data_IF_204792091160
#
_entry.id   IF_204792091160
#
_cell.length_a   1.000
_cell.length_b   1.000
_cell.length_c   1.000
_cell.angle_alpha   90.00
_cell.angle_beta   90.00
_cell.angle_gamma   90.00
#
_symmetry.space_group_name_H-M   'P 1'
#
loop_
_entity.id
_entity.type
_entity.pdbx_description
1 polymer ?
#
# COMPACT_ATOMS: atom_id res chain seq x y z
N UNK A 1 5.40 28.62 -4.38
CA UNK A 1 4.38 27.65 -4.57
C UNK A 1 5.22 26.22 -4.53
N UNK A 2 4.80 25.74 -3.47
CA UNK A 2 5.69 24.31 -3.16
C UNK A 2 4.42 23.52 -3.74
N UNK A 3 5.27 22.24 -4.71
CA UNK A 3 4.11 21.44 -4.93
C UNK A 3 3.72 20.49 -4.08
N UNK A 4 2.48 20.33 -3.66
CA UNK A 4 2.28 19.39 -2.68
C UNK A 4 2.07 17.99 -2.75
N UNK A 5 2.36 17.47 -4.62
CA UNK A 5 2.40 16.64 -4.87
C UNK A 5 3.43 15.34 -4.35
N UNK A 6 4.67 16.33 -3.57
CA UNK A 6 6.07 15.45 -3.46
C UNK A 6 6.08 14.58 -1.90
N UNK A 7 4.77 15.12 -1.01
CA UNK A 7 4.60 14.49 0.31
C UNK A 7 4.14 13.04 0.68
N UNK A 8 3.14 12.45 -0.56
CA UNK A 8 2.48 11.57 -0.42
C UNK A 8 3.26 10.18 -0.72
N UNK A 9 4.64 10.65 -1.48
CA UNK A 9 5.51 9.47 -1.77
C UNK A 9 5.95 8.88 -1.09
N UNK A 10 6.35 9.21 0.42
CA UNK A 10 7.46 9.07 1.37
C UNK A 10 6.97 8.08 2.16
N UNK A 11 5.60 7.67 2.68
CA UNK A 11 5.26 6.69 3.42
C UNK A 11 5.46 5.36 2.40
N UNK A 12 5.16 5.45 1.34
CA UNK A 12 4.96 4.44 0.12
C UNK A 12 6.44 4.14 0.30
N UNK A 13 7.47 4.73 0.02
CA UNK A 13 8.96 4.26 -0.70
C UNK A 13 9.27 3.16 0.76
N UNK A 14 9.48 3.32 1.76
CA UNK A 14 9.53 2.16 3.09
C UNK A 14 9.08 0.46 2.59
N UNK A 15 7.90 0.98 1.88
CA UNK A 15 6.95 -0.55 1.59
C UNK A 15 7.47 -1.40 0.83
N UNK A 16 7.27 0.13 -0.48
CA UNK A 16 8.01 -0.53 -1.95
C UNK A 16 9.10 -1.21 -2.02
N UNK A 17 9.90 -0.59 -1.11
CA UNK A 17 11.69 -1.07 -1.18
C UNK A 17 11.92 -2.13 -0.34
N UNK A 18 10.56 -2.58 0.45
CA UNK A 18 11.41 -3.66 1.57
C UNK A 18 11.36 -4.83 0.83
N UNK A 19 10.18 -5.07 -0.35
CA UNK A 19 10.33 -6.72 -0.70
C UNK A 19 11.42 -7.08 -1.58
N UNK A 20 12.26 -6.60 -2.60
CA UNK A 20 13.32 -7.17 -3.61
C UNK A 20 14.75 -7.53 -2.09
N UNK A 21 14.70 -7.27 -0.96
CA UNK A 21 15.63 -7.94 -0.50
C UNK A 21 15.33 -8.40 1.01
N UNK A 22 14.04 -8.02 1.39
CA UNK A 22 13.06 -9.06 2.73
C UNK A 22 13.61 -10.44 2.75
N UNK A 23 13.78 -11.13 1.84
CA UNK A 23 14.27 -12.63 2.34
C UNK A 23 15.70 -12.47 2.23
N UNK A 24 16.52 -11.75 1.51
CA UNK A 24 17.97 -11.92 2.07
C UNK A 24 18.64 -11.35 3.15
N UNK A 25 17.25 -10.25 4.33
CA UNK A 25 17.68 -9.23 5.69
C UNK A 25 17.31 -10.84 6.04
N UNK A 26 16.17 -11.10 6.27
CA UNK A 26 15.58 -12.72 7.09
C UNK A 26 16.92 -13.62 7.35
N UNK A 27 17.11 -13.73 6.07
CA UNK A 27 18.43 -14.81 5.96
C UNK A 27 19.76 -14.81 6.96
N UNK A 28 20.29 -13.28 6.13
CA UNK A 28 21.25 -12.85 7.05
C UNK A 28 21.20 -12.49 8.79
N UNK A 29 19.87 -12.60 9.03
CA UNK A 29 19.66 -12.56 10.37
C UNK A 29 19.47 -13.58 11.26
N UNK A 30 19.96 -14.56 10.10
CA UNK A 30 19.46 -15.96 10.82
C UNK A 30 19.16 -16.47 11.95
N UNK A 31 17.58 -15.82 11.30
CA UNK A 31 16.65 -16.35 12.52
C UNK A 31 15.61 -17.51 12.30
N UNK A 32 15.80 -18.08 11.10
CA UNK A 32 14.88 -18.96 10.54
C UNK A 32 16.14 -19.84 10.45
N UNK A 33 15.72 -21.37 11.25
CA UNK A 33 16.04 -22.54 11.51
C UNK A 33 16.71 -22.76 9.72
N UNK A 34 15.62 -23.29 9.13
CA UNK A 34 15.90 -23.82 7.76
C UNK A 34 15.53 -22.45 6.40
N UNK A 35 15.87 -23.06 5.66
CA UNK A 35 15.62 -21.78 4.14
C UNK A 35 14.27 -21.88 4.18
N UNK A 36 13.50 -22.91 4.22
CA UNK A 36 11.79 -23.06 3.71
C UNK A 36 11.17 -22.15 4.82
N UNK A 37 11.62 -21.35 6.11
CA UNK A 37 11.07 -20.87 7.14
C UNK A 37 10.96 -18.97 7.22
N UNK A 38 12.15 -18.95 6.07
CA UNK A 38 12.06 -17.45 6.02
C UNK A 38 11.12 -16.83 5.96
N UNK A 39 10.22 -17.57 4.80
CA UNK A 39 8.86 -17.14 4.11
C UNK A 39 8.26 -16.41 5.18
N UNK A 40 8.01 -17.54 6.44
CA UNK A 40 7.59 -17.21 7.58
C UNK A 40 7.61 -15.87 8.49
N UNK A 41 8.68 -15.64 8.69
CA UNK A 41 9.74 -14.52 9.17
C UNK A 41 9.54 -13.02 8.35
N UNK A 42 9.42 -12.89 6.84
CA UNK A 42 9.42 -12.15 6.42
C UNK A 42 7.81 -11.52 6.27
N UNK A 43 6.73 -12.27 6.23
CA UNK A 43 5.44 -12.29 6.51
C UNK A 43 5.18 -11.21 7.19
N UNK A 44 5.89 -11.95 8.55
CA UNK A 44 5.39 -11.08 10.02
C UNK A 44 6.38 -9.93 9.84
N UNK A 45 7.45 -9.52 9.43
CA UNK A 45 7.88 -8.10 8.57
C UNK A 45 6.85 -7.37 8.29
N UNK A 46 6.56 -7.67 7.32
CA UNK A 46 5.66 -7.19 6.61
C UNK A 46 4.50 -6.44 6.96
N UNK A 47 3.62 -7.64 7.86
CA UNK A 47 2.47 -7.46 8.82
C UNK A 47 2.34 -6.36 9.82
N UNK A 48 3.42 -6.65 10.90
CA UNK A 48 3.45 -5.32 11.82
C UNK A 48 3.46 -4.09 11.40
N UNK A 49 4.08 -3.48 9.72
CA UNK A 49 3.65 -2.44 9.85
C UNK A 49 2.33 -2.16 9.30
N UNK A 50 1.52 -2.76 8.88
CA UNK A 50 -0.14 -2.76 8.68
C UNK A 50 -1.01 -3.16 9.81
N UNK A 51 -0.40 -3.75 11.01
CA UNK A 51 -0.75 -3.86 12.01
C UNK A 51 -0.97 -2.41 12.61
N UNK A 52 0.19 -1.82 12.94
CA UNK A 52 0.90 -0.82 13.14
C UNK A 52 -0.63 0.49 12.73
N UNK A 53 -0.24 0.23 11.47
CA UNK A 53 -1.18 1.41 11.09
C UNK A 53 -2.39 1.17 11.38
N UNK A 54 -3.29 -0.06 11.09
CA UNK A 54 -4.59 -0.07 11.89
C UNK A 54 -5.06 0.34 12.91
N UNK A 55 -3.82 -0.11 14.14
CA UNK A 55 -4.48 0.77 15.52
C UNK A 55 -4.15 2.28 15.14
N UNK A 56 -3.61 2.65 14.79
CA UNK A 56 -3.33 4.30 14.66
C UNK A 56 -4.22 5.04 14.07
N UNK A 57 -4.60 4.43 12.90
CA UNK A 57 -5.58 5.04 12.04
C UNK A 57 -6.76 5.77 12.23
N UNK A 58 -7.55 5.30 13.46
CA UNK A 58 -8.25 6.27 13.80
C UNK A 58 -7.96 7.56 15.12
N UNK A 59 -6.96 7.29 16.01
CA UNK A 59 -6.08 8.55 16.58
C UNK A 59 -5.49 9.16 15.65
N UNK A 60 -4.53 8.88 14.49
CA UNK A 60 -4.34 10.43 13.78
C UNK A 60 -5.51 11.21 12.72
N UNK A 61 -6.47 10.27 13.17
CA UNK A 61 -7.64 11.23 12.29
C UNK A 61 -8.05 11.80 13.36
N UNK A 62 -8.20 12.01 14.83
CA UNK A 62 -8.54 12.70 15.55
C UNK A 62 -7.59 13.42 15.99
N UNK A 63 -6.30 13.21 15.90
CA UNK A 63 -5.04 14.03 16.11
C UNK A 63 -4.98 15.20 15.20
N UNK A 64 -5.47 14.45 13.68
CA UNK A 64 -5.38 15.87 12.56
C UNK A 64 -6.31 16.58 12.84
N UNK A 65 -7.48 16.58 13.37
CA UNK A 65 -8.75 17.08 13.60
C UNK A 65 -8.66 18.33 14.46
N UNK A 66 -7.68 17.79 15.84
CA UNK A 66 -7.85 18.84 16.79
C UNK A 66 -6.28 19.21 16.97
N UNK A 67 -5.43 19.47 15.80
CA UNK A 67 -3.99 20.00 16.37
C UNK A 67 -3.49 19.91 14.81
N UNK A 68 -4.53 19.80 13.58
CA UNK A 68 -3.93 20.28 12.64
C UNK A 68 -3.32 19.55 11.63
N UNK A 69 -3.51 19.71 10.68
CA UNK A 69 -2.84 18.85 9.19
C UNK A 69 -1.32 18.70 9.06
N UNK A 70 -1.16 20.02 9.25
CA UNK A 70 0.65 20.31 9.37
C UNK A 70 1.57 19.01 9.87
N UNK A 71 0.87 19.44 11.34
CA UNK A 71 1.49 18.87 12.81
C UNK A 71 1.92 16.81 12.49
N UNK A 72 0.37 16.52 11.77
CA UNK A 72 0.39 15.34 11.69
C UNK A 72 1.23 14.86 10.06
N UNK A 73 1.53 15.60 9.00
CA UNK A 73 2.44 14.94 8.13
C UNK A 73 3.59 15.43 8.92
N UNK A 74 4.32 16.32 9.61
CA UNK A 74 5.67 16.66 9.79
C UNK A 74 5.98 14.81 10.65
N UNK A 75 5.18 14.67 12.05
CA UNK A 75 5.24 13.26 12.51
C UNK A 75 5.65 12.18 11.69
N UNK A 76 4.61 11.79 10.58
CA UNK A 76 4.90 11.09 10.24
C UNK A 76 5.93 11.25 9.17
N UNK A 77 6.10 12.20 8.29
CA UNK A 77 7.58 12.23 7.89
C UNK A 77 8.64 11.75 8.99
N UNK A 78 9.04 12.47 9.66
CA UNK A 78 10.15 12.50 10.74
C UNK A 78 10.15 10.50 11.30
N UNK A 79 8.60 10.01 11.52
CA UNK A 79 8.89 8.64 11.78
C UNK A 79 9.57 8.13 10.95
N UNK A 80 9.39 8.00 9.32
CA UNK A 80 9.80 7.37 8.31
C UNK A 80 11.32 7.99 8.59
N UNK A 81 12.07 8.96 8.39
CA UNK A 81 13.34 9.26 9.09
C UNK A 81 13.92 8.28 9.99
N UNK A 82 13.26 8.16 11.16
CA UNK A 82 13.77 7.62 11.89
C UNK A 82 13.80 6.33 12.35
N UNK A 83 12.63 5.08 11.80
CA UNK A 83 12.27 4.12 11.78
C UNK A 83 12.61 3.41 11.01
N UNK A 84 12.43 4.02 9.61
CA UNK A 84 13.42 3.58 8.33
C UNK A 84 14.63 3.26 8.54
N UNK A 85 15.50 4.07 9.20
CA UNK A 85 16.89 4.05 9.55
C UNK A 85 16.89 3.30 10.17
N UNK A 86 16.57 3.33 11.46
CA UNK A 86 16.68 2.07 12.44
C UNK A 86 16.42 0.41 11.64
N UNK A 87 15.22 0.19 11.15
CA UNK A 87 15.16 -0.71 10.54
C UNK A 87 16.75 -1.59 9.34
N UNK A 88 17.14 -0.21 8.94
CA UNK A 88 18.20 -0.59 7.74
C UNK A 88 19.27 -0.95 8.67
N UNK A 89 19.57 -0.57 10.14
CA UNK A 89 20.54 -0.61 10.78
C UNK A 89 20.13 -1.98 11.64
N UNK A 90 18.95 -2.64 11.64
CA UNK A 90 18.64 -4.23 12.02
C UNK A 90 19.65 -4.90 12.38
N UNK A 91 19.97 -5.45 13.76
CA UNK A 91 21.16 -6.40 13.76
C UNK A 91 20.34 -7.91 14.54
N UNK A 92 19.04 -7.92 14.31
CA UNK A 92 18.11 -8.89 15.36
C UNK A 92 16.65 -8.27 14.61
N UNK A 93 16.20 -9.83 14.47
CA UNK A 93 14.75 -10.18 14.53
C UNK A 93 13.85 -9.20 14.96
N UNK A 94 13.86 -8.71 16.21
CA UNK A 94 12.93 -8.44 17.07
C UNK A 94 13.51 -6.64 16.96
N UNK A 95 14.38 -6.51 16.70
CA UNK A 95 14.65 -4.84 16.33
C UNK A 95 14.18 -4.84 14.71
N UNK A 96 13.81 -5.35 13.85
CA UNK A 96 12.90 -5.84 12.82
C UNK A 96 11.69 -5.20 13.06
N UNK A 97 10.84 -6.18 13.25
CA UNK A 97 9.47 -6.33 13.56
C UNK A 97 9.19 -5.02 14.56
N UNK A 98 9.74 -4.74 15.93
CA UNK A 98 9.53 -3.27 16.50
C UNK A 98 9.60 -2.30 15.45
N UNK A 99 10.83 -1.96 14.79
CA UNK A 99 11.16 -0.71 14.32
C UNK A 99 10.17 -0.59 13.24
N UNK A 100 9.78 -1.63 12.21
CA UNK A 100 8.74 -1.91 11.66
C UNK A 100 7.13 -1.57 11.72
N UNK A 101 6.88 -1.80 12.89
CA UNK A 101 5.67 -1.93 13.99
C UNK A 101 5.38 -0.33 14.31
N UNK A 102 6.43 0.37 14.65
CA UNK A 102 6.72 1.65 15.20
C UNK A 102 6.47 2.69 13.89
N UNK A 103 7.21 2.42 12.88
CA UNK A 103 6.44 2.79 11.47
C UNK A 103 5.52 3.16 11.18
N UNK A 104 4.80 1.79 11.34
CA UNK A 104 3.30 1.49 11.16
C UNK A 104 2.66 2.65 11.79
N UNK A 105 2.81 2.99 13.21
CA UNK A 105 1.76 3.38 14.27
C UNK A 105 1.91 4.57 13.98
N UNK A 106 2.95 4.99 13.71
CA UNK A 106 3.56 7.07 13.86
C UNK A 106 3.33 7.11 12.33
N UNK A 107 3.09 6.61 11.41
CA UNK A 107 2.98 7.08 9.85
C UNK A 107 1.68 7.18 9.66
N UNK A 108 0.96 8.21 10.28
CA UNK A 108 -0.54 8.68 10.05
C UNK A 108 -0.97 9.61 8.83
N UNK A 109 0.15 9.94 8.08
CA UNK A 109 -0.41 10.90 7.02
C UNK A 109 -1.60 10.65 6.18
N UNK A 110 -1.75 9.67 5.75
CA UNK A 110 -2.49 8.98 4.58
C UNK A 110 -4.09 9.25 4.26
N UNK A 111 -4.31 9.58 5.78
CA UNK A 111 -5.74 10.33 5.93
C UNK A 111 -5.90 11.95 5.65
N UNK A 112 -4.89 12.16 6.40
CA UNK A 112 -4.77 13.50 6.83
C UNK A 112 -4.29 14.38 5.22
N UNK A 113 -3.32 13.74 4.47
CA UNK A 113 -3.09 14.56 3.47
C UNK A 113 -3.92 14.47 2.20
N UNK A 114 -4.94 13.81 2.26
CA UNK A 114 -5.92 13.57 1.02
C UNK A 114 -7.00 15.27 1.75
N UNK A 115 -7.36 14.95 2.61
CA UNK A 115 -8.15 16.25 3.53
C UNK A 115 -7.52 17.83 3.68
N UNK A 116 -5.76 17.78 3.58
CA UNK A 116 -5.01 18.61 3.33
C UNK A 116 -4.77 19.10 1.91
N UNK A 117 -4.97 18.47 0.81
CA UNK A 117 -5.04 18.60 -0.50
C UNK A 117 -6.34 19.22 -1.14
N UNK A 118 -7.28 18.76 -0.17
CA UNK A 118 -8.94 19.11 -1.07
C UNK A 118 -8.77 20.40 0.19
N UNK A 119 -8.44 20.99 0.96
CA UNK A 119 -8.75 21.80 1.74
C UNK A 119 -7.86 23.18 1.21
N UNK A 120 -6.68 22.95 0.89
CA UNK A 120 -4.98 24.17 0.10
C UNK A 120 -5.99 24.40 -1.21
N UNK A 121 -6.20 23.10 -2.11
CA UNK A 121 -6.81 23.71 -3.50
C UNK A 121 -8.36 24.29 -3.51
N UNK A 122 -7.91 25.14 -4.46
CA UNK A 122 -9.19 25.94 -4.19
C UNK A 122 -10.01 25.15 -5.45
N UNK A 123 -11.71 25.05 -5.04
CA UNK A 123 -12.70 24.29 -5.74
C UNK A 123 -12.54 23.60 -6.82
N UNK A 124 -11.86 24.47 -7.82
CA UNK A 124 -12.04 24.43 -9.32
C UNK A 124 -10.43 23.30 -9.24
N UNK A 125 -9.56 23.17 -8.33
CA UNK A 125 -8.22 22.43 -8.49
C UNK A 125 -8.32 21.16 -7.18
N UNK A 126 -9.08 21.01 -6.83
CA UNK A 126 -9.20 20.08 -5.92
C UNK A 126 -9.35 18.66 -6.57
N UNK A 127 -9.64 18.46 -7.38
CA UNK A 127 -9.60 17.55 -8.88
C UNK A 127 -8.21 16.94 -8.86
N UNK A 128 -7.50 17.84 -9.22
CA UNK A 128 -6.28 17.97 -9.36
C UNK A 128 -5.04 17.79 -8.36
N UNK A 129 -5.38 18.37 -7.21
CA UNK A 129 -4.51 17.96 -5.96
C UNK A 129 -4.99 17.18 -5.56
N UNK A 130 -6.20 16.06 -5.22
CA UNK A 130 -6.15 14.43 -5.15
C UNK A 130 -5.25 13.60 -6.01
N UNK A 131 -5.68 14.01 -7.57
CA UNK A 131 -5.01 13.34 -8.56
C UNK A 131 -3.05 13.56 -8.33
N UNK A 132 -3.12 14.20 -8.11
CA UNK A 132 -1.08 14.37 -7.37
C UNK A 132 -0.57 13.95 -6.86
N UNK A 133 -1.74 13.67 -5.29
CA UNK A 133 -1.61 13.12 -4.42
C UNK A 133 -1.32 11.39 -4.72
N UNK A 134 -2.65 10.77 -5.35
CA UNK A 134 -2.75 9.33 -5.80
C UNK A 134 -1.65 9.13 -6.91
N UNK A 135 -1.03 10.14 -7.81
CA UNK A 135 0.32 9.95 -8.52
C UNK A 135 0.99 9.66 -7.70
N UNK A 136 1.56 10.57 -6.93
CA UNK A 136 3.03 10.43 -5.75
C UNK A 136 2.97 8.77 -5.30
N UNK A 137 1.92 8.23 -4.96
CA UNK A 137 1.88 6.85 -4.44
C UNK A 137 2.49 5.79 -6.20
N UNK A 138 2.07 5.78 -7.38
CA UNK A 138 2.54 5.43 -8.45
C UNK A 138 3.96 5.54 -8.60
N UNK A 139 4.24 6.43 -8.58
CA UNK A 139 6.04 7.41 -8.88
C UNK A 139 6.55 6.20 -7.65
N UNK A 140 6.04 5.74 -6.55
CA UNK A 140 6.70 5.20 -5.07
C UNK A 140 6.88 3.26 -5.88
N UNK A 141 5.63 3.26 -6.65
CA UNK A 141 6.00 1.98 -7.22
C UNK A 141 6.91 1.50 -7.98
N UNK A 142 7.34 2.50 -8.28
CA UNK A 142 8.45 2.57 -9.58
C UNK A 142 10.28 2.80 -8.58
N UNK A 143 10.13 3.85 -7.95
CA UNK A 143 11.28 4.35 -6.74
C UNK A 143 11.54 3.23 -6.36
N UNK A 144 10.28 2.73 -5.54
CA UNK A 144 11.09 2.22 -4.21
C UNK A 144 11.54 0.80 -4.52
N UNK A 145 11.23 -0.17 -5.42
CA UNK A 145 11.53 -1.78 -5.49
C UNK A 145 12.97 -1.26 -6.49
N UNK A 146 13.06 -0.20 -7.19
CA UNK A 146 14.18 0.26 -7.76
C UNK A 146 15.27 0.22 -6.41
N UNK A 147 15.20 1.36 -5.63
CA UNK A 147 16.11 1.58 -4.45
C UNK A 147 16.46 0.33 -3.44
N UNK A 148 15.23 -0.17 -3.20
CA UNK A 148 15.45 -1.34 -2.54
C UNK A 148 16.06 -2.79 -3.01
N UNK A 149 15.98 -2.77 -4.12
CA UNK A 149 16.50 -4.01 -5.24
C UNK A 149 18.15 -3.55 -5.73
N UNK A 150 18.80 -2.24 -6.13
CA UNK A 150 19.95 -2.04 -6.59
C UNK A 150 20.44 -1.59 -5.39
N UNK A 151 20.43 -1.04 -3.94
CA UNK A 151 20.96 -0.28 -2.98
C UNK A 151 21.10 -1.72 -1.95
N UNK A 152 20.43 -2.42 -2.15
CA UNK A 152 20.82 -3.47 -0.92
C UNK A 152 21.81 -4.30 -0.84
N UNK A 153 22.74 -4.95 -0.72
CA UNK A 153 23.65 -5.59 -0.19
C UNK A 153 25.52 -4.70 -1.03
N UNK A 154 25.38 -3.68 -0.49
CA UNK A 154 26.19 -2.24 -1.59
C UNK A 154 27.42 -3.14 -1.64
N UNK A 155 27.96 -3.40 -0.24
CA UNK A 155 29.48 -4.30 -0.19
C UNK A 155 29.80 -5.11 -0.69
N UNK A 156 28.56 -6.08 -1.47
CA UNK A 156 28.75 -7.19 -2.14
C UNK A 156 28.43 -6.98 -3.80
N UNK A 157 27.51 -6.06 -3.99
CA UNK A 157 27.61 -5.77 -5.28
C UNK A 157 28.46 -4.78 -5.83
N UNK A 158 28.94 -4.11 -5.55
CA UNK A 158 29.79 -2.49 -6.09
C UNK A 158 30.85 -3.06 -4.90
N UNK A 159 31.51 -3.77 -5.34
CA UNK A 159 33.12 -3.86 -4.01
C UNK A 159 33.72 -3.27 -4.26
N UNK A 160 34.42 -2.44 -4.84
CA UNK A 160 35.59 -1.30 -5.82
C UNK A 160 34.86 0.09 -5.01
N UNK A 161 33.15 0.34 -5.25
CA UNK A 161 32.83 1.42 -3.96
C UNK A 161 32.72 1.40 -2.69
N UNK A 162 32.18 0.21 -2.09
CA UNK A 162 31.88 0.22 -0.67
C UNK A 162 32.59 -1.02 -0.39
N UNK A 163 34.01 -0.54 0.79
CA UNK A 163 34.57 -1.64 1.42
C UNK A 163 33.76 -2.56 2.52
N UNK A 164 34.03 -4.23 2.49
CA UNK A 164 33.73 -4.43 3.90
C UNK A 164 33.30 -3.85 5.39
N UNK A 165 34.44 -3.19 5.35
CA UNK A 165 34.55 -2.88 6.46
C UNK A 165 33.86 -1.45 6.72
N UNK A 166 33.39 -0.95 5.99
CA UNK A 166 32.58 -0.09 6.21
C UNK A 166 31.41 0.00 6.84
N UNK A 167 30.49 1.10 7.02
CA UNK A 167 29.27 0.60 7.89
C UNK A 167 27.96 -0.04 6.40
N UNK A 168 28.25 0.37 5.61
CA UNK A 168 27.51 -0.42 4.14
C UNK A 168 27.94 -1.89 4.42
N UNK A 169 29.16 -2.08 4.68
CA UNK A 169 29.60 -3.48 4.43
C UNK A 169 28.98 -4.59 5.80
N UNK A 170 28.77 -3.75 6.98
CA UNK A 170 28.51 -4.02 8.32
C UNK A 170 26.77 -4.19 8.23
N UNK A 171 26.41 -3.37 7.57
CA UNK A 171 24.97 -3.23 7.70
C UNK A 171 24.26 -3.35 6.20
N UNK A 172 24.14 -4.63 5.30
CA UNK A 172 23.94 -4.30 4.61
C UNK A 172 22.93 -3.81 3.55
N UNK A 173 21.73 -3.71 4.51
CA UNK A 173 20.49 -3.06 4.17
C UNK A 173 19.87 -1.70 4.33
N UNK A 174 21.50 -0.93 5.09
CA UNK A 174 21.09 0.28 5.92
C UNK A 174 21.21 1.75 4.08
N UNK A 175 21.64 1.31 3.58
CA UNK A 175 21.71 1.91 2.45
C UNK A 175 20.63 2.79 1.91
N UNK A 176 19.87 1.05 1.64
CA UNK A 176 18.54 1.44 1.01
C UNK A 176 17.59 2.41 1.57
N UNK A 177 18.02 2.23 3.17
CA UNK A 177 17.18 2.59 3.82
C UNK A 177 17.24 4.07 4.39
N UNK A 178 18.49 4.07 4.62
CA UNK A 178 18.90 5.74 4.32
C UNK A 178 18.74 6.62 3.43
N UNK A 179 18.92 6.40 2.02
CA UNK A 179 18.84 7.09 1.00
C UNK A 179 17.21 7.58 1.05
N UNK A 180 16.32 6.96 1.37
CA UNK A 180 15.01 6.80 1.65
C UNK A 180 15.01 7.73 2.78
N UNK A 181 15.25 7.78 3.75
CA UNK A 181 15.54 8.69 4.98
C UNK A 181 15.99 10.09 4.39
N UNK A 182 16.91 10.24 3.59
CA UNK A 182 17.49 11.24 2.97
C UNK A 182 16.50 12.39 2.12
N UNK A 183 15.50 11.59 1.38
CA UNK A 183 14.83 11.94 1.29
C UNK A 183 13.64 12.63 1.84
N UNK A 184 12.81 11.68 2.85
CA UNK A 184 11.74 11.83 3.63
C UNK A 184 12.50 13.53 4.49
N UNK A 185 13.98 13.28 5.09
CA UNK A 185 14.50 14.59 5.28
C UNK A 185 14.55 15.93 4.78
N UNK A 186 14.48 15.74 2.80
CA UNK A 186 14.44 17.18 2.17
C UNK A 186 13.05 17.32 2.23
N UNK A 187 11.78 16.55 2.08
CA UNK A 187 10.44 16.69 2.39
C UNK A 187 10.39 17.82 3.74
N UNK A 188 10.66 16.84 4.65
CA UNK A 188 10.67 17.47 5.51
C UNK A 188 10.85 19.12 5.84
N UNK A 189 11.91 19.67 5.16
CA UNK A 189 12.12 20.36 5.00
C UNK A 189 11.53 21.45 4.40
N UNK A 190 11.16 21.09 3.50
CA UNK A 190 9.90 21.41 2.52
C UNK A 190 8.68 21.74 3.20
N UNK A 191 8.39 20.84 4.19
CA UNK A 191 7.21 21.40 5.09
C UNK A 191 7.03 22.23 5.54
N UNK A 192 8.29 23.25 6.38
CA UNK A 192 8.29 24.08 6.56
C UNK A 192 7.61 25.56 6.17
N UNK A 193 7.69 25.41 4.49
CA UNK A 193 6.35 26.05 3.64
C UNK A 193 5.28 25.73 3.78
N UNK A 194 4.89 24.91 3.87
CA UNK A 194 3.26 24.50 3.73
C UNK A 194 2.71 25.07 5.41
N UNK A 195 1.26 26.11 4.74
CA UNK A 195 0.66 26.35 5.41
C UNK A 195 -0.16 25.52 6.32
N UNK A 196 -0.21 25.77 7.63
CA UNK A 196 -1.68 25.24 8.37
C UNK A 196 -3.24 25.54 7.41
N UNK A 197 -3.84 24.30 7.42
CA UNK A 197 -5.15 24.51 6.88
C UNK A 197 -6.07 24.70 8.02
N UNK A 198 -5.91 24.21 9.58
CA UNK A 198 -7.04 24.14 10.58
C UNK A 198 -7.64 25.94 10.63
N UNK A 199 -6.54 27.03 10.57
CA UNK A 199 -6.76 27.66 11.28
C UNK A 199 -8.44 28.64 9.90
N UNK A 200 -8.14 28.21 8.59
CA UNK A 200 -8.84 28.66 7.47
C UNK A 200 -10.51 28.06 8.25
N UNK A 201 -10.72 27.15 8.39
CA UNK A 201 -12.44 26.91 8.95
C UNK A 201 -12.18 27.34 10.42
N UNK A 202 -11.40 28.00 11.36
CA UNK A 202 -11.62 28.76 12.31
C UNK A 202 -12.06 29.86 11.91
N UNK A 203 -11.54 30.54 10.75
CA UNK A 203 -11.75 31.76 11.25
C UNK A 203 -13.35 31.96 9.80
N UNK A 204 -13.63 31.30 8.86
CA UNK A 204 -15.03 30.82 8.65
C UNK A 204 -15.93 30.58 9.50
N UNK A 205 -16.15 30.10 10.49
CA UNK A 205 -16.60 29.66 11.66
C UNK A 205 -16.70 31.04 13.00
N UNK A 206 -15.39 31.88 12.77
CA UNK A 206 -15.53 33.18 13.71
C UNK A 206 -16.23 34.08 13.05
N UNK A 207 -15.82 34.18 12.06
CA UNK A 207 -17.30 35.31 11.28
C UNK A 207 -18.69 35.02 11.19
N UNK A 208 -18.97 33.78 11.02
CA UNK A 208 -20.29 32.95 11.22
C UNK A 208 -20.94 33.36 12.41
N UNK A 209 -20.13 33.01 13.35
CA UNK A 209 -20.75 33.16 14.92
C UNK A 209 -20.29 34.41 15.86
N UNK A 210 -19.48 35.43 14.92
CA UNK A 210 -19.85 37.16 14.84
C UNK A 210 -21.27 37.70 14.36
N UNK A 211 -22.04 37.03 13.12
CA UNK A 211 -22.53 37.32 12.77
C UNK A 211 -23.99 36.70 13.57
N UNK A 212 -23.25 35.53 13.90
CA UNK A 212 -24.69 34.47 14.74
C UNK A 212 -24.67 35.07 16.39
N UNK A 213 -23.72 35.63 16.92
CA UNK A 213 -24.11 36.27 18.16
C UNK A 213 -24.53 37.11 18.51
N UNK A 214 -25.17 37.71 17.96
CA UNK A 214 -26.52 38.41 17.60
C UNK A 214 -27.64 38.01 17.96
N UNK A 215 -27.71 36.71 18.14
CA UNK A 215 -28.77 35.75 17.66
C UNK A 215 -28.59 34.34 18.69
N UNK A 216 -28.64 34.32 19.89
CA UNK A 216 -28.57 32.68 20.31
C UNK A 216 -27.76 32.14 21.73
N UNK A 217 -28.17 32.35 22.62
CA UNK A 217 -28.03 31.43 23.60
C UNK A 217 -27.87 29.92 23.88
N UNK A 218 -27.44 28.91 22.89
CA UNK A 218 -27.66 27.45 22.74
C UNK A 218 -26.66 26.95 22.13
N UNK A 219 -25.48 26.98 21.80
CA UNK A 219 -24.29 26.94 21.45
C UNK A 219 -23.94 25.51 21.99
N UNK A 220 -24.07 24.90 23.31
CA UNK A 220 -23.68 23.25 23.61
C UNK A 220 -24.70 22.93 23.10
N UNK A 221 -26.16 22.48 23.31
CA UNK A 221 -26.74 22.12 22.05
C UNK A 221 -26.65 21.33 20.71
N UNK A 222 -25.71 22.19 20.08
CA UNK A 222 -25.43 22.54 18.47
C UNK A 222 -24.81 21.29 18.59
N UNK A 223 -22.82 21.46 19.21
CA UNK A 223 -22.14 20.62 19.49
C UNK A 223 -22.46 19.51 19.14
N UNK A 224 -23.51 19.22 20.34
CA UNK A 224 -23.68 17.60 20.76
C UNK A 224 -24.71 17.33 19.24
N UNK A 225 -25.75 18.00 19.19
CA UNK A 225 -26.45 17.68 17.77
C UNK A 225 -25.68 16.96 16.44
N UNK A 226 -24.68 18.31 16.39
CA UNK A 226 -23.37 17.72 15.65
C UNK A 226 -22.77 16.53 15.51
N UNK A 227 -22.18 15.79 17.09
CA UNK A 227 -21.78 14.74 16.84
C UNK A 227 -22.97 13.41 16.81
N UNK A 228 -24.27 13.65 17.48
CA UNK A 228 -24.90 12.64 17.17
C UNK A 228 -25.52 12.78 15.88
N UNK A 229 -25.56 13.82 14.75
CA UNK A 229 -26.09 14.03 13.54
C UNK A 229 -24.81 13.10 13.08
N UNK A 230 -23.41 13.24 13.18
CA UNK A 230 -22.40 12.58 12.66
C UNK A 230 -22.19 10.93 13.62
N UNK A 231 -22.72 10.68 14.03
CA UNK A 231 -22.86 9.29 14.59
C UNK A 231 -24.00 8.70 14.29
N UNK A 232 -25.33 9.25 13.79
CA UNK A 232 -26.43 8.71 13.53
C UNK A 232 -25.92 8.36 11.61
N UNK A 233 -25.30 9.58 11.12
CA UNK A 233 -24.71 9.27 9.67
C UNK A 233 -24.04 8.28 9.09
N UNK A 234 -22.97 7.90 10.24
CA UNK A 234 -22.09 6.63 10.62
C UNK A 234 -22.96 5.55 10.47
N UNK A 235 -23.56 5.58 11.29
CA UNK A 235 -24.87 4.33 11.72
C UNK A 235 -25.61 4.20 10.62
N UNK A 236 -25.76 4.73 9.64
CA UNK A 236 -26.79 4.49 8.70
C UNK A 236 -25.70 4.25 7.18
N UNK A 237 -24.46 4.79 7.09
CA UNK A 237 -23.79 4.41 5.86
C UNK A 237 -23.29 2.66 6.26
N UNK A 238 -23.20 2.34 7.46
CA UNK A 238 -23.22 0.68 8.07
C UNK A 238 -23.94 0.36 7.63
N UNK A 239 -25.11 0.55 7.76
CA UNK A 239 -26.63 -0.16 7.02
C UNK A 239 -26.67 -0.30 5.48
N UNK A 240 -25.92 1.04 4.89
CA UNK A 240 -25.96 0.44 3.25
C UNK A 240 -25.26 -0.03 2.55
N UNK A 241 -25.82 -1.41 2.58
CA UNK A 241 -25.79 -2.77 1.93
C UNK A 241 -24.88 -2.57 0.79
N UNK A 242 -25.01 -1.79 -0.48
CA UNK A 242 -24.52 -1.24 -1.43
C UNK A 242 -23.26 -0.80 -1.42
N UNK A 243 -22.93 -0.10 -0.46
CA UNK A 243 -21.44 0.75 -0.28
C UNK A 243 -20.91 -0.65 1.02
N UNK A 244 -21.08 -1.20 2.04
CA UNK A 244 -20.93 -2.40 2.58
C UNK A 244 -20.01 -3.50 1.32
N UNK A 245 -21.31 -3.98 0.73
CA UNK A 245 -20.72 -4.77 -0.41
C UNK A 245 -19.37 -4.34 -1.44
N UNK A 246 -19.61 -2.92 -1.54
CA UNK A 246 -18.53 -2.22 -2.06
C UNK A 246 -17.18 -2.26 -1.31
N UNK A 247 -17.28 -2.37 0.00
CA UNK A 247 -16.00 -1.85 0.55
C UNK A 247 -15.38 -3.64 0.53
N UNK A 248 -16.36 -4.45 1.30
CA UNK A 248 -15.90 -5.46 1.17
C UNK A 248 -15.22 -6.33 0.38
N UNK A 249 -15.29 -6.45 -1.18
CA UNK A 249 -15.20 -6.17 -2.67
C UNK A 249 -13.42 -5.78 -2.24
N UNK A 250 -13.33 -4.41 -2.11
CA UNK A 250 -12.38 -3.72 -2.40
C UNK A 250 -11.36 -3.96 -1.42
N UNK A 251 -11.56 -4.87 -0.45
CA UNK A 251 -10.89 -5.53 1.23
C UNK A 251 -10.07 -6.72 0.86
N UNK A 252 -10.94 -7.56 -0.20
CA UNK A 252 -10.65 -9.16 -0.67
C UNK A 252 -9.74 -8.74 -1.90
N UNK A 253 -10.21 -7.69 -2.49
CA UNK A 253 -8.85 -7.56 -3.63
C UNK A 253 -7.88 -6.59 -2.87
N UNK A 254 -7.84 -6.43 -2.11
CA UNK A 254 -6.77 -5.25 -1.39
C UNK A 254 -5.65 -6.61 -0.88
N UNK A 255 -6.08 -7.33 0.53
CA UNK A 255 -5.93 -8.17 0.70
C UNK A 255 -5.17 -9.51 -0.52
N UNK A 256 -5.74 -10.08 -1.63
CA UNK A 256 -4.87 -10.48 -2.59
C UNK A 256 -4.08 -10.06 -3.31
N UNK A 257 -3.77 -8.49 -3.49
CA UNK A 257 -2.74 -7.70 -4.08
C UNK A 257 -1.24 -7.63 -3.61
N UNK A 258 -1.81 -7.49 -1.64
CA UNK A 258 -0.63 -7.40 -0.77
C UNK A 258 -0.11 -8.84 -0.64
N UNK A 259 -1.36 -10.19 -0.68
CA UNK A 259 -0.40 -11.31 -0.73
C UNK A 259 -0.10 -11.65 -1.48
N UNK A 260 0.04 -11.20 -3.04
CA UNK A 260 0.76 -11.28 -4.21
C UNK A 260 1.97 -11.10 -4.02
N UNK A 261 2.22 -9.63 -3.79
CA UNK A 261 3.02 -8.82 -3.78
C UNK A 261 4.52 -9.80 -2.61
N UNK A 262 3.80 -9.95 -1.59
CA UNK A 262 4.46 -10.98 -0.64
C UNK A 262 4.88 -12.54 -1.47
N UNK A 263 4.42 -13.13 -1.66
CA UNK A 263 4.20 -14.56 -1.95
C UNK A 263 5.44 -14.74 -3.69
N UNK A 264 4.82 -13.30 -4.43
CA UNK A 264 6.19 -13.02 -5.59
C UNK A 264 7.29 -12.57 -5.08
N UNK A 265 7.49 -11.83 -4.29
CA UNK A 265 8.70 -11.21 -4.14
C UNK A 265 10.06 -12.40 -3.10
N UNK A 266 8.99 -13.24 -2.24
CA UNK A 266 9.52 -14.36 -1.71
C UNK A 266 9.83 -15.94 -2.75
N UNK A 267 8.92 -16.52 -3.71
CA UNK A 267 9.27 -17.20 -4.65
C UNK A 267 10.20 -16.99 -5.63
N UNK A 268 10.25 -15.79 -6.17
CA UNK A 268 11.09 -14.83 -7.10
C UNK A 268 12.57 -15.37 -6.82
N UNK A 269 12.70 -14.61 -5.25
CA UNK A 269 14.40 -15.29 -4.59
C UNK A 269 14.51 -16.74 -3.99
N UNK A 270 13.60 -17.41 -3.82
CA UNK A 270 14.19 -18.61 -3.53
C UNK A 270 14.50 -19.61 -4.46
N UNK A 271 15.27 -20.58 -3.48
CA UNK A 271 16.02 -21.90 -4.42
C UNK A 271 15.15 -22.50 -5.82
N UNK A 272 15.89 -22.67 -6.23
CA UNK A 272 15.50 -23.44 -7.33
C UNK A 272 14.89 -24.98 -6.48
N UNK A 273 15.72 -25.21 -5.77
CA UNK A 273 15.53 -26.39 -5.19
C UNK A 273 13.81 -26.74 -4.30
N UNK A 274 13.53 -25.36 -3.77
CA UNK A 274 12.05 -25.03 -3.76
C UNK A 274 11.35 -24.57 -4.89
N UNK A 275 11.63 -24.68 -6.39
CA UNK A 275 10.73 -24.18 -7.41
C UNK A 275 10.36 -23.01 -6.86
N UNK A 276 11.83 -22.38 -6.33
CA UNK A 276 11.83 -20.71 -6.52
C UNK A 276 12.48 -20.29 -7.75
N UNK A 277 12.67 -18.41 -8.03
CA UNK A 277 13.64 -18.64 -9.43
C UNK A 277 14.80 -18.32 -9.08
N UNK A 278 15.14 -18.15 -7.82
CA UNK A 278 16.65 -18.32 -7.89
C UNK A 278 16.79 -16.69 -8.26
N UNK A 279 16.11 -15.28 -8.60
CA UNK A 279 16.57 -14.02 -8.76
C UNK A 279 17.12 -13.36 -7.70
N UNK A 280 18.37 -12.59 -7.79
CA UNK A 280 18.84 -11.24 -7.20
C UNK A 280 18.14 -10.12 -7.20
N UNK A 281 18.29 -10.09 -5.46
CA UNK A 281 17.47 -8.91 -4.76
C UNK A 281 17.33 -7.42 -6.18
N UNK A 282 18.52 -7.50 -6.84
CA UNK A 282 18.15 -6.46 -8.02
C UNK A 282 17.46 -6.91 -9.28
N UNK A 283 17.54 -7.91 -9.41
CA UNK A 283 16.41 -8.64 -10.95
C UNK A 283 14.65 -8.54 -10.03
N UNK A 284 14.56 -8.76 -8.99
CA UNK A 284 13.28 -8.82 -8.67
C UNK A 284 12.64 -6.98 -8.49
N UNK A 285 14.01 -6.09 -8.21
CA UNK A 285 13.64 -4.66 -7.75
C UNK A 285 13.62 -4.14 -9.29
N UNK A 286 14.19 -4.76 -10.52
CA UNK A 286 14.27 -4.32 -11.97
C UNK A 286 12.60 -4.77 -12.00
N UNK A 287 12.07 -5.84 -12.16
CA UNK A 287 11.09 -6.57 -12.32
C UNK A 287 10.05 -5.42 -11.56
N UNK A 288 9.73 -5.53 -10.27
CA UNK A 288 8.64 -4.51 -9.74
C UNK A 288 8.87 -2.83 -10.37
N UNK A 289 9.88 -2.22 -10.38
CA UNK A 289 10.29 -1.29 -10.92
C UNK A 289 9.65 -1.17 -12.07
N UNK A 290 10.15 -2.10 -13.15
CA UNK A 290 9.27 -1.95 -14.23
C UNK A 290 7.38 -2.21 -14.16
N UNK A 291 7.21 -3.09 -13.67
CA UNK A 291 5.31 -3.06 -13.05
C UNK A 291 5.20 -1.57 -12.83
N UNK A 292 5.48 -1.40 -11.78
CA UNK A 292 5.42 -0.07 -11.17
C UNK A 292 5.17 1.29 -12.40
N UNK A 293 6.19 1.52 -13.30
CA UNK A 293 6.06 2.37 -14.83
C UNK A 293 4.67 1.57 -15.46
N UNK A 294 4.76 0.08 -15.80
CA UNK A 294 3.95 -0.17 -16.19
C UNK A 294 2.66 0.16 -15.94
N UNK A 295 2.21 0.20 -14.85
CA UNK A 295 1.07 0.23 -13.96
C UNK A 295 0.77 2.15 -14.38
N UNK A 296 1.96 2.86 -13.95
CA UNK A 296 1.71 4.37 -14.19
C UNK A 296 1.43 4.97 -15.86
N UNK A 297 1.98 3.96 -16.77
CA UNK A 297 1.66 4.47 -18.15
C UNK A 297 0.45 4.06 -18.55
N UNK A 298 -0.15 2.36 -17.88
CA UNK A 298 -1.54 2.08 -18.15
C UNK A 298 -2.60 3.08 -17.72
N UNK A 299 -2.60 4.19 -16.21
CA UNK A 299 -3.13 4.30 -15.47
C UNK A 299 -3.58 5.95 -16.71
N UNK A 300 -2.37 6.34 -16.49
CA UNK A 300 -2.41 7.85 -17.52
C UNK A 300 -2.51 7.59 -18.82
N UNK A 301 -2.57 6.60 -19.61
CA UNK A 301 -2.66 6.82 -20.78
C UNK A 301 -3.44 5.83 -21.55
N UNK A 302 -3.83 4.52 -21.13
CA UNK A 302 -4.46 3.38 -21.52
C UNK A 302 -5.68 3.08 -20.80
N UNK A 303 -5.69 3.76 -19.51
CA UNK A 303 -6.97 3.16 -18.40
C UNK A 303 -8.34 4.22 -19.21
N UNK A 304 -7.92 5.27 -19.32
CA UNK A 304 -8.90 6.82 -19.46
C UNK A 304 -9.09 6.32 -21.37
N UNK A 305 -8.76 5.48 -21.84
CA UNK A 305 -9.59 5.21 -23.47
C UNK A 305 -10.64 3.92 -22.53
N UNK A 306 -10.02 2.77 -21.91
CA UNK A 306 -11.04 1.67 -22.10
C UNK A 306 -12.42 2.39 -21.13
N UNK A 307 -12.11 3.66 -20.17
CA UNK A 307 -12.76 3.71 -19.41
C UNK A 307 -13.98 4.71 -20.26
N UNK A 308 -13.52 5.29 -21.63
CA UNK A 308 -14.18 6.25 -22.43
C UNK A 308 -15.09 5.25 -23.23
N UNK A 309 -14.48 4.17 -23.88
CA UNK A 309 -15.13 2.95 -24.55
C UNK A 309 -16.35 2.08 -23.64
N UNK A 310 -15.79 1.38 -22.63
CA UNK A 310 -16.23 0.25 -21.91
C UNK A 310 -17.09 0.84 -20.72
N UNK A 311 -16.88 2.21 -20.33
CA UNK A 311 -16.94 2.88 -18.93
C UNK A 311 -16.16 2.27 -17.57
N UNK A 312 -15.85 3.03 -16.67
CA UNK A 312 -15.41 3.01 -15.65
C UNK A 312 -15.26 1.52 -15.15
N UNK A 313 -16.26 0.87 -14.75
CA UNK A 313 -16.86 -0.21 -13.95
C UNK A 313 -16.96 -1.61 -15.03
N UNK A 314 -17.49 -1.69 -15.76
CA UNK A 314 -17.51 -2.82 -16.98
C UNK A 314 -15.92 -3.56 -17.15
N UNK A 315 -15.14 -3.01 -17.40
CA UNK A 315 -13.46 -3.41 -17.05
C UNK A 315 -13.44 -4.53 -16.13
N UNK A 316 -14.02 -4.73 -14.65
CA UNK A 316 -13.19 -4.71 -13.29
C UNK A 316 -13.61 -6.87 -13.71
N UNK A 317 -14.48 -6.97 -13.85
CA UNK A 317 -14.93 -8.65 -14.13
C UNK A 317 -13.87 -9.44 -14.78
N UNK A 318 -13.69 -8.62 -16.34
CA UNK A 318 -12.81 -9.31 -17.16
C UNK A 318 -11.12 -9.03 -16.63
N UNK A 319 -10.85 -8.10 -16.03
CA UNK A 319 -9.52 -8.08 -15.32
C UNK A 319 -9.32 -8.66 -14.41
N UNK A 320 -10.56 -9.10 -13.50
CA UNK A 320 -9.91 -10.06 -12.58
C UNK A 320 -10.14 -11.78 -13.10
N UNK A 321 -10.82 -12.08 -14.10
CA UNK A 321 -10.84 -13.39 -14.70
C UNK A 321 -9.10 -13.64 -15.67
N UNK A 322 -8.70 -12.26 -16.16
CA UNK A 322 -7.33 -12.45 -16.77
C UNK A 322 -6.48 -12.29 -15.59
N UNK A 323 -6.60 -12.11 -14.45
CA UNK A 323 -5.40 -11.73 -13.52
C UNK A 323 -5.68 -13.62 -12.86
N UNK A 324 -6.62 -14.21 -12.93
CA UNK A 324 -6.69 -15.72 -12.36
C UNK A 324 -6.09 -16.30 -13.31
N UNK A 325 -6.18 -16.42 -14.91
CA UNK A 325 -6.10 -17.14 -16.19
C UNK A 325 -4.01 -16.72 -16.16
N UNK A 326 -3.73 -15.55 -15.58
CA UNK A 326 -2.42 -15.17 -15.76
C UNK A 326 -1.38 -15.87 -14.30
N UNK A 327 -2.15 -16.05 -13.19
CA UNK A 327 -1.60 -16.47 -12.31
C UNK A 327 -1.51 -17.85 -12.34
N UNK A 328 -2.11 -18.20 -12.73
CA UNK A 328 -2.17 -20.26 -13.23
C UNK A 328 -1.41 -20.17 -13.95
N UNK A 329 -0.40 -19.93 -14.82
CA UNK A 329 0.55 -19.78 -15.44
C UNK A 329 2.26 -19.11 -14.89
N UNK A 330 2.31 -18.72 -13.75
CA UNK A 330 3.42 -18.43 -12.88
C UNK A 330 4.37 -19.76 -11.88
N UNK A 331 3.87 -20.68 -11.95
CA UNK A 331 4.47 -21.77 -11.51
C UNK A 331 4.91 -22.70 -12.70
N UNK A 332 4.87 -22.53 -13.93
CA UNK A 332 5.25 -22.66 -15.24
C UNK A 332 6.57 -22.11 -15.52
N UNK A 333 6.66 -20.88 -14.86
CA UNK A 333 7.70 -19.86 -15.02
C UNK A 333 9.69 -20.42 -14.35
N UNK A 334 9.13 -21.31 -13.54
CA UNK A 334 10.18 -22.09 -12.94
C UNK A 334 10.91 -23.06 -13.52
N UNK A 335 10.59 -23.60 -14.83
CA UNK A 335 10.83 -24.07 -15.84
C UNK A 335 12.00 -23.39 -17.10
N UNK A 336 11.89 -22.10 -16.56
CA UNK A 336 12.49 -21.24 -17.35
C UNK A 336 14.28 -20.49 -17.14
N UNK A 337 14.58 -20.53 -17.84
CA UNK A 337 16.46 -19.78 -16.83
C UNK A 337 16.57 -18.68 -17.93
N UNK A 338 17.58 -17.97 -17.67
CA UNK A 338 18.47 -16.74 -18.20
C UNK A 338 17.32 -15.56 -18.16
N UNK A 339 17.65 -14.76 -19.85
CA UNK A 339 17.08 -14.17 -20.64
C UNK A 339 15.54 -14.19 -20.60
N UNK A 340 15.25 -15.46 -20.90
CA UNK A 340 13.52 -15.79 -21.37
C UNK A 340 12.65 -15.24 -19.99
N UNK A 341 13.09 -15.80 -18.84
CA UNK A 341 12.82 -16.32 -17.37
C UNK A 341 12.46 -14.22 -16.88
N UNK A 342 13.66 -13.53 -17.04
CA UNK A 342 13.56 -12.24 -17.19
C UNK A 342 12.06 -11.77 -17.33
N UNK A 343 12.67 -11.61 -18.82
CA UNK A 343 11.36 -11.04 -20.07
C UNK A 343 10.14 -11.67 -19.61
N UNK A 344 9.69 -13.05 -19.20
CA UNK A 344 8.03 -13.27 -19.09
C UNK A 344 7.65 -12.98 -17.70
N UNK A 345 8.61 -12.97 -17.36
CA UNK A 345 8.30 -13.13 -15.55
C UNK A 345 8.03 -11.32 -15.23
N UNK A 346 8.71 -10.28 -15.66
CA UNK A 346 8.43 -9.05 -15.89
C UNK A 346 7.48 -8.57 -16.52
N UNK A 347 6.95 -9.43 -17.77
CA UNK A 347 5.55 -9.30 -18.20
C UNK A 347 4.27 -9.83 -17.70
N UNK A 348 4.59 -10.42 -17.53
CA UNK A 348 3.75 -11.41 -16.64
C UNK A 348 3.30 -10.28 -15.64
N UNK A 349 4.33 -9.76 -14.44
CA UNK A 349 4.25 -9.04 -13.27
C UNK A 349 3.49 -7.83 -13.85
N UNK A 350 3.80 -6.78 -14.68
CA UNK A 350 3.30 -6.14 -15.45
C UNK A 350 1.90 -5.91 -15.86
N UNK A 351 1.57 -6.89 -16.39
CA UNK A 351 -0.12 -7.38 -16.70
C UNK A 351 -0.96 -7.73 -15.19
N UNK A 352 -0.23 -8.41 -14.55
CA UNK A 352 -0.89 -8.68 -13.40
C UNK A 352 -1.54 -7.51 -12.95
N UNK A 353 -0.45 -6.46 -12.83
CA UNK A 353 -0.19 -5.01 -11.83
C UNK A 353 -1.17 -4.10 -12.85
N UNK A 354 -1.49 -4.29 -13.83
CA UNK A 354 -2.17 -3.79 -14.39
C UNK A 354 -3.95 -3.96 -14.49
N UNK A 355 -4.30 -5.49 -13.96
CA UNK A 355 -5.48 -5.88 -13.77
C UNK A 355 -6.07 -5.90 -12.27
N UNK A 356 -4.72 -5.28 -11.39
CA UNK A 356 -4.98 -5.06 -9.91
C UNK A 356 -5.46 -3.77 -10.28
N UNK A 357 -4.97 -2.84 -10.83
CA UNK A 357 -4.93 -1.28 -10.72
C UNK A 357 -6.83 -0.64 -11.34
N UNK A 358 -7.08 -1.82 -12.19
CA UNK A 358 -8.23 -1.83 -12.79
C UNK A 358 -9.01 -1.94 -11.99
N UNK A 359 -9.05 -2.80 -11.11
CA UNK A 359 -10.09 -3.23 -10.35
C UNK A 359 -9.96 -2.26 -8.82
N UNK A 360 -8.60 -2.14 -8.52
CA UNK A 360 -8.70 -0.82 -7.62
C UNK A 360 -9.55 0.13 -8.01
N UNK A 361 -9.26 0.75 -9.25
CA UNK A 361 -10.17 2.26 -9.61
C UNK A 361 -11.86 1.90 -9.83
N UNK A 362 -11.99 0.43 -10.59
CA UNK A 362 -13.25 0.53 -10.36
C UNK A 362 -14.34 0.34 -8.80
N UNK A 363 -13.47 -0.23 -7.22
CA UNK A 363 -14.03 -0.76 -6.70
C UNK A 363 -13.94 0.67 -5.85
N UNK A 364 -12.94 1.67 -6.30
CA UNK A 364 -13.32 2.96 -5.77
C UNK A 364 -14.28 3.75 -5.99
N UNK A 365 -14.27 3.94 -7.24
CA UNK A 365 -15.67 4.13 -8.43
C UNK A 365 -17.29 3.71 -7.89
N UNK A 366 -16.92 2.69 -7.26
CA UNK A 366 -18.34 1.82 -6.91
C UNK A 366 -18.48 2.18 -5.24
N UNK A 367 -17.40 2.15 -4.58
CA UNK A 367 -17.81 2.81 -3.41
C UNK A 367 -18.15 4.44 -3.22
N UNK A 368 -17.80 5.64 -3.85
CA UNK A 368 -18.41 6.88 -4.40
C UNK A 368 -19.51 6.79 -5.01
N UNK A 369 -19.96 5.95 -5.55
CA UNK A 369 -21.64 5.95 -6.42
C UNK A 369 -22.46 5.16 -5.47
N UNK A 370 -22.04 4.54 -4.56
CA UNK A 370 -22.66 4.09 -3.53
C UNK A 370 -23.86 5.37 -2.09
N UNK A 371 -22.85 6.27 -2.66
CA UNK A 371 -23.12 7.37 -1.53
C UNK A 371 -23.32 8.59 -2.10
N UNK A 372 -23.94 10.07 -1.21
CA UNK A 372 -23.81 10.85 -1.69
C UNK A 372 -22.13 11.85 -1.49
N UNK A 373 -22.31 12.91 -2.29
CA UNK A 373 -21.00 13.47 -2.40
C UNK A 373 -20.48 14.15 -1.17
N UNK A 374 -21.53 14.56 0.26
CA UNK A 374 -21.14 14.73 1.39
C UNK A 374 -20.62 13.42 2.30
N UNK A 375 -21.33 12.43 1.98
CA UNK A 375 -21.07 11.34 2.54
C UNK A 375 -19.63 10.67 2.30
N UNK A 376 -18.91 10.93 1.05
CA UNK A 376 -17.97 10.45 0.43
C UNK A 376 -16.98 10.36 1.31
N UNK A 377 -16.44 10.99 2.09
CA UNK A 377 -15.21 11.65 3.34
C UNK A 377 -15.21 10.17 4.20
N UNK A 378 -16.47 10.40 4.57
CA UNK A 378 -16.84 9.14 5.72
C UNK A 378 -16.87 7.89 5.07
N UNK A 379 -17.26 7.66 4.19
CA UNK A 379 -17.08 6.69 3.30
C UNK A 379 -16.09 5.70 3.14
N UNK A 380 -15.16 6.79 2.33
CA UNK A 380 -13.60 6.34 2.06
C UNK A 380 -12.84 6.10 3.68
N UNK A 381 -12.99 7.03 4.75
CA UNK A 381 -12.68 6.32 6.19
C UNK A 381 -12.64 4.69 6.67
N UNK A 382 -14.38 4.69 6.09
CA UNK A 382 -14.36 3.25 6.28
C UNK A 382 -13.54 2.61 5.89
N UNK A 383 -14.01 2.90 4.60
CA UNK A 383 -13.26 1.61 3.51
C UNK A 383 -11.60 1.59 4.05
N UNK A 384 -10.98 2.61 4.06
CA UNK A 384 -9.05 2.78 3.92
C UNK A 384 -9.51 2.02 5.61
N UNK A 385 -9.50 2.10 6.61
CA UNK A 385 -9.68 1.78 7.87
C UNK A 385 -9.72 0.16 7.86
N UNK A 386 -11.49 -0.64 7.02
CA UNK A 386 -10.97 -1.72 7.06
C UNK A 386 -10.15 -2.62 5.59
N UNK A 387 -9.76 -1.72 4.74
CA UNK A 387 -8.07 -2.62 4.11
C UNK A 387 -7.53 -2.41 5.08
N UNK A 388 -7.03 -1.26 5.78
CA UNK A 388 -5.81 -1.45 6.61
C UNK A 388 -5.74 -3.16 7.14
N UNK A 389 -6.63 -3.27 7.88
CA UNK A 389 -7.14 -4.95 8.61
C UNK A 389 -6.53 -5.79 7.22
N UNK A 390 -6.93 -5.94 6.02
CA UNK A 390 -7.28 -7.10 5.72
C UNK A 390 -5.73 -7.11 5.06
N UNK A 391 -4.87 -6.04 4.67
CA UNK A 391 -3.44 -5.42 4.37
C UNK A 391 -2.66 -6.18 5.48
N UNK A 392 -3.06 -6.14 6.62
CA UNK A 392 -2.08 -6.73 7.88
C UNK A 392 -2.15 -7.86 8.24
N UNK A 393 -3.96 -8.71 7.49
CA UNK A 393 -3.33 -10.12 7.52
C UNK A 393 -2.36 -10.65 6.50
N UNK A 394 -2.57 -10.13 5.09
CA UNK A 394 -1.91 -10.43 4.11
C UNK A 394 -0.82 -10.99 4.20
N UNK A 395 0.45 -10.09 4.58
CA UNK A 395 1.59 -10.54 4.19
C UNK A 395 1.82 -11.67 5.39
N UNK A 396 1.72 -12.08 6.64
CA UNK A 396 1.96 -12.95 7.78
C UNK A 396 0.61 -14.26 6.74
N UNK A 397 -0.08 -13.73 6.07
CA UNK A 397 -1.04 -15.54 5.68
C UNK A 397 -0.55 -15.95 4.85
N UNK A 398 -0.01 -14.35 4.12
CA UNK A 398 1.32 -15.37 2.64
C UNK A 398 2.27 -16.19 3.22
N UNK A 399 3.36 -15.66 4.13
CA UNK A 399 4.49 -15.82 4.61
C UNK A 399 4.24 -17.60 5.26
N UNK A 400 3.31 -17.83 6.30
CA UNK A 400 3.42 -19.03 6.65
C UNK A 400 2.69 -19.88 5.55
N UNK A 401 2.06 -19.62 4.36
CA UNK A 401 1.54 -20.21 3.30
C UNK A 401 3.04 -20.99 2.30
N UNK A 402 3.48 -19.68 2.47
CA UNK A 402 4.90 -19.90 1.45
C UNK A 402 5.61 -20.57 2.34
N UNK A 403 6.09 -20.68 3.37
CA UNK A 403 7.04 -21.68 4.20
C UNK A 403 6.10 -22.81 4.25
N UNK A 404 4.76 -23.13 4.59
CA UNK A 404 4.15 -24.17 4.62
C UNK A 404 4.19 -24.75 3.20
N UNK A 405 4.04 -24.20 2.16
CA UNK A 405 4.11 -24.98 0.74
C UNK A 405 5.50 -25.53 0.21
N UNK A 406 6.93 -24.54 1.05
CA UNK A 406 8.02 -24.96 0.49
C UNK A 406 8.47 -26.39 0.99
N UNK A 407 8.18 -26.68 2.77
CA UNK A 407 8.10 -27.99 3.27
C UNK A 407 7.57 -28.94 2.63
N UNK A 408 6.11 -28.63 1.93
CA UNK A 408 5.50 -29.97 1.30
C UNK A 408 5.57 -30.14 -0.18
N UNK A 409 6.69 -29.87 -0.69
CA UNK A 409 7.05 -30.09 -2.51
C UNK A 409 7.40 -31.43 -2.24
N UNK A 410 7.23 -32.43 -1.88
CA UNK A 410 7.17 -33.46 -2.49
C UNK A 410 6.37 -34.57 -1.86
N UNK A 411 5.36 -34.30 -1.35
CA UNK A 411 3.96 -34.99 -0.75
C UNK A 411 2.64 -35.14 -0.80
N UNK A 412 2.50 -33.49 -1.87
CA UNK A 412 1.26 -33.35 -2.09
C UNK A 412 1.01 -33.46 -3.31
N UNK A 413 -0.29 -33.99 -4.08
CA UNK A 413 -0.86 -34.23 -5.28
C UNK A 413 -0.51 -33.22 -6.32
N UNK A 414 -0.24 -31.83 -5.73
CA UNK A 414 0.18 -30.59 -6.76
C UNK A 414 1.78 -30.43 -5.76
N UNK A 415 2.97 -29.89 -6.61
CA UNK A 415 4.03 -29.28 -6.12
C UNK A 415 3.68 -27.98 -5.49
N UNK A 416 4.36 -27.54 -4.11
CA UNK A 416 4.45 -26.75 -3.59
C UNK A 416 4.09 -25.04 -4.42
N UNK A 417 4.74 -24.59 -4.79
CA UNK A 417 4.88 -23.62 -5.89
C UNK A 417 3.66 -23.51 -6.70
N UNK A 418 2.62 -24.39 -6.91
CA UNK A 418 1.36 -24.32 -7.80
C UNK A 418 0.32 -24.50 -6.65
N UNK A 419 0.46 -24.37 -5.56
CA UNK A 419 -0.91 -24.77 -4.38
C UNK A 419 -0.89 -23.33 -4.04
N UNK A 420 0.23 -22.57 -3.84
CA UNK A 420 0.72 -20.70 -3.65
C UNK A 420 0.09 -20.13 -4.25
N UNK A 421 -0.22 -20.44 -5.77
CA UNK A 421 -0.54 -19.44 -6.98
C UNK A 421 -2.23 -20.05 -6.98
N UNK A 422 -2.42 -21.22 -6.63
CA UNK A 422 -3.94 -22.02 -6.40
C UNK A 422 -4.75 -20.93 -5.20
N UNK A 423 -3.97 -20.82 -4.56
CA UNK A 423 -4.40 -20.51 -2.76
C UNK A 423 -4.97 -18.84 -3.40
N UNK A 424 -3.85 -17.93 -3.91
CA UNK A 424 -4.45 -16.74 -4.54
C UNK A 424 -4.83 -16.65 -5.21
N UNK A 425 -5.42 -17.34 -6.39
CA UNK A 425 -6.54 -17.64 -7.19
C UNK A 425 -7.91 -18.01 -6.58
N UNK A 426 -7.91 -18.90 -5.66
CA UNK A 426 -9.21 -18.86 -4.62
C UNK A 426 -9.29 -17.63 -4.39
N UNK A 427 -8.85 -16.46 -3.52
CA UNK A 427 -8.86 -15.43 -3.14
C UNK A 427 -9.77 -14.42 -4.39
N UNK A 428 -8.98 -14.38 -5.51
CA UNK A 428 -9.78 -13.91 -6.52
C UNK A 428 -10.90 -14.27 -6.93
N UNK A 429 -11.17 -15.78 -6.92
CA UNK A 429 -12.56 -15.73 -7.48
C UNK A 429 -13.74 -16.10 -6.42
N UNK A 430 -13.13 -16.30 -5.13
CA UNK A 430 -14.01 -15.58 -4.13
C UNK A 430 -14.32 -13.90 -4.35
N UNK A 431 -13.41 -13.00 -4.62
CA UNK A 431 -13.59 -11.54 -4.81
C UNK A 431 -14.27 -11.39 -5.90
N UNK A 432 -14.68 -12.33 -7.24
CA UNK A 432 -14.86 -12.40 -8.67
C UNK A 432 -16.44 -12.89 -7.64
N UNK A 433 -16.70 -14.24 -7.48
CA UNK A 433 -17.80 -14.44 -6.83
C UNK A 433 -18.89 -13.09 -6.18
N UNK A 434 -18.14 -12.55 -5.29
CA UNK A 434 -18.71 -11.49 -4.37
C UNK A 434 -19.13 -10.31 -5.08
N UNK A 435 -18.60 -10.30 -6.91
CA UNK A 435 -19.32 -9.09 -7.53
C UNK A 435 -20.73 -9.74 -8.34
N UNK A 436 -21.69 -10.78 -8.58
CA UNK A 436 -22.16 -11.39 -8.53
C UNK A 436 -23.72 -10.96 -7.33
N UNK A 437 -25.08 -11.02 -8.06
CA UNK A 437 -26.02 -11.15 -7.51
C UNK A 437 -26.16 -12.62 -6.88
N UNK A 438 -26.56 -12.24 -5.19
CA UNK A 438 -27.42 -11.54 -4.59
C UNK A 438 -26.40 -10.60 -3.89
N UNK A 439 -24.97 -10.44 -3.35
CA UNK A 439 -24.23 -9.96 -2.73
C UNK A 439 -24.03 -8.75 -3.56
N UNK A 440 -24.18 -8.21 -4.46
CA UNK A 440 -23.94 -7.26 -5.08
C UNK A 440 -24.31 -6.84 -6.06
N UNK A 441 -25.49 -5.77 -6.72
CA UNK A 441 -26.05 -5.27 -7.67
C UNK A 441 -25.22 -4.11 -8.23
N UNK A 442 -24.62 -4.18 -9.34
CA UNK A 442 -24.31 -3.28 -9.45
C UNK A 442 -25.08 -1.99 -10.06
N UNK A 443 -25.11 -0.92 -10.01
CA UNK A 443 -26.16 0.48 -9.77
C UNK A 443 -26.30 0.41 -11.67
N UNK A 444 -27.35 -0.14 -12.04
CA UNK A 444 -28.20 0.03 -13.45
C UNK A 444 -28.24 1.62 -13.95
N UNK A 445 -27.18 2.10 -14.74
CA UNK A 445 -26.83 2.62 -15.38
C UNK A 445 -27.98 3.24 -16.39
#
# INVERSE_FOLDING_TARGET
MTDPSIFPMFPALPIQSLFPYLYFMIRDLKVAKEEQDIGFYAGFVGATYFLGRTISAVPWGMFADKYGRKPCIVISILSVIVFNTLFGLSTTYWMAIVTRGLLGLLCGILGPIKAYASEVCRKEHQALGISLVTSSRAIALVIGPAIGGFLAQPAQKYPNLFSKESIFGRFPYFLPCFVISVLAAGSCIACIWLPETLHFHGDEKAEAVDELEAQVSDSNLEATKAKESRGESTKNLLKNWQLMSAIMLYCVFSLHDTAYLEIFSLWAVSSRKFRGLSLTSQDVGTVLAFSGFGVLVYQLAIYPFLAKYFGPIKPFRPAAILSIILLTTYPFMANLDGLELKILVTLASVLKNMFAATITIACNILQNTAVTQEQRGVANGISVTLMSMFKAVAPAAAGILFSWAQKHTSGLFLPGDQILFLMLNMVSVLGLVLTFKPFFSLPMQ
#
